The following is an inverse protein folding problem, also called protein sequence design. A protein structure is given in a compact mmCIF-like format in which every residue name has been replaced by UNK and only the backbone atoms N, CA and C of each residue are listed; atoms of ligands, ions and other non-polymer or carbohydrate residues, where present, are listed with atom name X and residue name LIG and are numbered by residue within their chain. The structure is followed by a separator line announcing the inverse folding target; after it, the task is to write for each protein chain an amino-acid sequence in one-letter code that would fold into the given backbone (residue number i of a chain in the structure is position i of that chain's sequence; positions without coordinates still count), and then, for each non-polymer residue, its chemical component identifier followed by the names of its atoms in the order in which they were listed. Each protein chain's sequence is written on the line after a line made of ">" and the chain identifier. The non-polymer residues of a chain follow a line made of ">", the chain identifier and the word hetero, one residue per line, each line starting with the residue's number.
data_IF_389905481760
#
_entry.id   IF_389905481760
#
_cell.length_a   1.000
_cell.length_b   1.000
_cell.length_c   1.000
_cell.angle_alpha   90.00
_cell.angle_beta   90.00
_cell.angle_gamma   90.00
#
_symmetry.space_group_name_H-M   'P 1'
#
loop_
_entity.id
_entity.type
_entity.pdbx_description
1 polymer ?
#
# COMPACT_ATOMS: atom_id res chain seq x y z
N UNK A 1 -1.21 -6.41 -8.22
CA UNK A 1 -1.75 -4.68 -7.89
C UNK A 1 -3.21 -4.61 -8.76
N UNK A 2 -3.78 -4.25 -7.83
CA UNK A 2 -5.31 -3.83 -8.27
C UNK A 2 -5.72 -2.51 -8.20
N UNK A 3 -5.84 -1.85 -9.34
CA UNK A 3 -6.18 -0.59 -9.36
C UNK A 3 -8.02 -0.37 -9.39
N UNK A 4 -8.43 0.59 -8.54
CA UNK A 4 -9.76 0.94 -9.02
C UNK A 4 -9.92 2.79 -9.09
N UNK A 5 -11.10 2.72 -9.73
CA UNK A 5 -11.09 3.86 -10.22
C UNK A 5 -12.70 4.22 -10.00
N UNK A 6 -12.94 5.81 -9.89
CA UNK A 6 -14.49 6.57 -9.05
C UNK A 6 -15.78 4.98 -8.72
N UNK A 7 -16.44 5.04 -8.87
CA UNK A 7 -17.38 4.02 -8.31
C UNK A 7 -16.77 2.42 -7.70
N UNK A 8 -15.31 2.31 -8.29
CA UNK A 8 -14.95 1.25 -7.56
C UNK A 8 -14.52 1.26 -6.74
N UNK A 9 -14.09 2.53 -5.96
CA UNK A 9 -13.70 2.45 -4.67
C UNK A 9 -14.04 1.29 -3.87
N UNK A 10 -13.37 0.84 -2.82
CA UNK A 10 -13.85 -0.05 -2.06
C UNK A 10 -14.03 0.60 -0.69
N UNK A 11 -15.86 0.45 -0.24
CA UNK A 11 -16.25 0.55 1.09
C UNK A 11 -15.48 0.25 2.16
N UNK A 12 -15.76 1.15 3.19
CA UNK A 12 -14.74 1.23 4.47
C UNK A 12 -13.58 1.93 5.10
N UNK A 13 -14.09 2.20 6.75
CA UNK A 13 -12.95 2.94 7.31
C UNK A 13 -11.43 2.71 6.88
N UNK A 14 -11.48 1.37 7.01
CA UNK A 14 -10.06 0.63 6.76
C UNK A 14 -9.51 0.34 5.47
N UNK A 15 -9.78 1.49 4.11
CA UNK A 15 -9.53 1.34 3.18
C UNK A 15 -9.11 3.31 3.01
N UNK A 16 -9.81 4.07 3.97
CA UNK A 16 -9.36 5.64 4.54
C UNK A 16 -8.34 5.70 5.49
N UNK A 17 -7.20 4.64 5.58
CA UNK A 17 -6.49 4.90 7.35
C UNK A 17 -6.02 6.27 7.84
N UNK A 18 -5.89 7.10 6.70
CA UNK A 18 -5.16 8.42 7.31
C UNK A 18 -5.67 9.77 6.55
N UNK A 19 -7.42 8.95 5.68
CA UNK A 19 -8.22 10.56 5.22
C UNK A 19 -8.76 9.41 3.81
N UNK A 20 -9.45 10.18 3.11
CA UNK A 20 -10.28 10.11 1.97
C UNK A 20 -9.59 10.95 0.46
N UNK A 21 -8.19 11.54 0.48
CA UNK A 21 -7.83 11.79 0.09
C UNK A 21 -7.34 10.98 -1.35
N UNK A 22 -6.74 11.57 -2.61
CA UNK A 22 -6.57 10.45 -3.92
C UNK A 22 -5.74 11.46 -4.41
N UNK A 23 -4.83 10.31 -5.13
CA UNK A 23 -4.62 8.81 -5.18
C UNK A 23 -4.06 8.16 -3.79
N UNK A 24 -4.66 6.57 -3.55
CA UNK A 24 -3.69 6.29 -2.33
C UNK A 24 -3.15 4.54 -2.50
N UNK A 25 -2.39 4.69 -2.69
CA UNK A 25 -1.88 2.79 -2.44
C UNK A 25 -1.73 2.54 -1.07
N UNK A 26 -2.60 1.40 -0.87
CA UNK A 26 -2.63 0.50 0.36
C UNK A 26 -2.21 -1.17 0.00
N UNK A 27 -1.40 -1.30 1.23
CA UNK A 27 -0.58 -3.00 0.49
C UNK A 27 -1.82 -3.64 1.78
N UNK A 28 -2.26 -4.83 1.17
CA UNK A 28 -3.51 -5.61 2.03
C UNK A 28 -2.23 -7.18 2.13
N UNK A 29 -2.62 -7.76 3.32
CA UNK A 29 -2.09 -9.32 3.41
C UNK A 29 -3.24 -10.57 2.48
N UNK A 30 -2.64 -11.67 2.47
CA UNK A 30 -3.59 -12.70 1.78
C UNK A 30 -5.08 -12.65 2.11
N UNK A 31 -5.44 -12.34 3.45
CA UNK A 31 -6.40 -11.91 4.49
C UNK A 31 -7.35 -10.77 3.38
N UNK A 32 -6.97 -10.08 2.86
CA UNK A 32 -7.58 -9.06 2.41
C UNK A 32 -7.57 -7.74 3.49
N UNK A 33 -6.79 -8.05 4.82
CA UNK A 33 -6.10 -6.95 5.76
C UNK A 33 -5.62 -5.51 5.63
N UNK A 34 -5.65 -5.06 5.71
CA UNK A 34 -4.66 -3.64 4.74
C UNK A 34 -3.85 -3.22 6.31
N UNK A 35 -2.75 -3.14 5.79
CA UNK A 35 -1.50 -3.30 6.84
C UNK A 35 -0.64 -1.98 6.75
N UNK A 36 -1.16 -1.03 8.07
CA UNK A 36 -1.02 -0.20 8.41
C UNK A 36 0.38 0.40 8.68
N UNK A 37 1.61 -0.11 8.49
CA UNK A 37 3.03 0.07 8.74
C UNK A 37 3.59 0.03 7.68
N UNK A 38 2.74 -0.44 5.93
CA UNK A 38 3.18 -0.81 5.20
C UNK A 38 3.03 0.87 4.20
N UNK A 39 3.77 2.05 4.21
CA UNK A 39 3.29 3.47 4.07
C UNK A 39 4.39 3.87 3.09
N UNK A 40 4.75 5.29 2.62
CA UNK A 40 4.96 5.89 1.76
C UNK A 40 6.16 6.20 2.64
N UNK A 41 7.11 5.75 2.79
CA UNK A 41 8.28 6.41 3.98
C UNK A 41 9.39 7.52 2.95
N UNK A 42 9.26 7.86 2.32
CA UNK A 42 9.42 8.94 1.23
C UNK A 42 8.51 9.91 1.41
N UNK A 43 7.89 10.20 1.39
CA UNK A 43 6.85 10.69 0.83
C UNK A 43 6.40 11.60 2.16
N UNK A 44 5.20 12.47 2.36
CA UNK A 44 4.67 13.61 3.15
C UNK A 44 4.48 12.44 4.22
N UNK A 45 4.76 13.11 5.67
CA UNK A 45 4.24 11.96 6.61
C UNK A 45 2.57 12.59 6.98
N UNK A 46 1.98 13.19 6.76
CA UNK A 46 0.43 13.48 6.80
C UNK A 46 -0.02 12.95 5.74
N UNK A 47 0.07 12.36 4.87
CA UNK A 47 -0.19 11.41 3.46
C UNK A 47 -0.10 10.61 3.25
N UNK A 48 0.30 9.51 4.01
CA UNK A 48 0.73 8.41 4.23
C UNK A 48 1.15 7.41 3.44
N UNK A 49 -0.16 7.45 2.25
CA UNK A 49 -0.43 6.50 1.27
C UNK A 49 -0.42 7.40 -0.15
N UNK A 50 -0.41 8.51 0.33
CA UNK A 50 0.29 9.13 -1.37
C UNK A 50 1.57 8.85 -1.79
N UNK A 51 2.01 8.61 -3.25
CA UNK A 51 2.84 8.46 -3.96
C UNK A 51 3.15 9.30 -5.43
N UNK A 52 3.92 10.26 -5.08
CA UNK A 52 4.06 11.25 -6.55
C UNK A 52 4.97 10.49 -7.43
N UNK A 53 5.67 9.50 -7.38
CA UNK A 53 6.30 9.19 -8.47
C UNK A 53 6.81 7.67 -8.24
N UNK A 54 7.73 6.88 -8.76
CA UNK A 54 7.59 5.29 -9.10
C UNK A 54 8.77 4.88 -8.01
N UNK A 55 9.67 5.61 -7.95
CA UNK A 55 10.40 5.33 -6.83
C UNK A 55 10.05 4.97 -5.53
N UNK A 56 9.07 5.70 -5.17
CA UNK A 56 8.39 6.04 -4.09
C UNK A 56 7.61 4.51 -3.83
N UNK A 57 6.58 4.31 -5.32
CA UNK A 57 6.13 2.98 -5.10
C UNK A 57 6.71 1.81 -5.07
N UNK A 58 8.01 1.76 -5.73
CA UNK A 58 8.92 0.60 -6.16
C UNK A 58 9.69 0.24 -4.39
N UNK A 59 9.71 1.40 -3.28
CA UNK A 59 10.51 1.16 -2.54
C UNK A 59 9.63 0.57 -0.89
N UNK A 60 8.31 1.51 -1.43
CA UNK A 60 7.05 0.80 -0.09
C UNK A 60 6.81 -1.13 -1.23
N UNK A 61 7.10 -0.83 -2.52
CA UNK A 61 6.76 -2.34 -2.66
C UNK A 61 7.77 -3.55 -2.21
N UNK A 62 8.95 -3.16 -2.12
CA UNK A 62 10.03 -3.72 -1.89
C UNK A 62 9.62 -3.79 -0.21
N UNK A 63 9.71 -3.42 0.76
CA UNK A 63 9.14 -3.43 2.00
C UNK A 63 7.54 -4.10 2.04
N UNK A 64 6.64 -4.00 1.27
CA UNK A 64 5.88 -5.12 1.46
C UNK A 64 6.00 -6.69 1.16
N UNK A 65 6.78 -6.85 0.02
CA UNK A 65 6.87 -8.24 -0.17
C UNK A 65 8.04 -8.71 0.93
N UNK A 66 8.78 -7.85 1.74
CA UNK A 66 9.34 -8.54 2.77
C UNK A 66 8.81 -8.95 4.15
N UNK A 67 7.54 -7.50 4.41
CA UNK A 67 6.92 -7.84 5.43
C UNK A 67 5.90 -9.34 5.05
N UNK A 68 5.64 -9.45 3.89
CA UNK A 68 4.08 -10.03 3.77
C UNK A 68 4.28 -11.94 2.74
N UNK A 69 5.66 -11.17 1.67
CA UNK A 69 5.78 -12.50 1.18
C UNK A 69 6.67 -13.51 2.33
N UNK A 70 5.80 -14.48 2.85
CA UNK A 70 6.33 -15.29 3.53
C UNK A 70 7.39 -16.52 2.55
N UNK A 71 8.55 -16.42 3.75
CA UNK A 71 9.46 -17.71 3.26
C UNK A 71 9.32 -18.15 1.52
N UNK A 72 9.77 -16.92 0.49
CA UNK A 72 10.30 -17.32 -0.69
C UNK A 72 11.65 -17.89 -0.38
N UNK A 73 12.22 -18.98 0.13
CA UNK A 73 13.21 -19.51 -0.37
C UNK A 73 14.19 -19.05 -1.65
N UNK A 74 14.27 -18.03 -2.11
CA UNK A 74 14.99 -17.72 -3.10
C UNK A 74 16.60 -18.84 -3.28
N UNK A 75 16.94 -20.30 -2.98
CA UNK A 75 17.89 -20.73 -3.83
C UNK A 75 16.92 -21.60 -4.69
N UNK A 76 17.84 -20.91 -5.68
CA UNK A 76 17.84 -21.65 -7.35
C UNK A 76 19.15 -20.87 -7.58
#
# INVERSE_FOLDING_TARGET
>A
MVNVEDDEEPEGSQFQPDGGYIPRILFLNSDGVVQPDLINTLGNPQYKYFYSNALMVTEAMKSAVKALGGSRNDEL
#
